data_IF_380911327264
#
_entry.id   IF_380911327264
#
_cell.length_a   1.000
_cell.length_b   1.000
_cell.length_c   1.000
_cell.angle_alpha   90.00
_cell.angle_beta   90.00
_cell.angle_gamma   90.00
#
_symmetry.space_group_name_H-M   'P 1'
#
loop_
_entity.id
_entity.type
_entity.pdbx_description
1 polymer ?
#
# COMPACT_ATOMS: atom_id res chain seq x y z
N UNK A 1 5.07 -1.22 9.04
CA UNK A 1 6.56 -2.62 8.38
C UNK A 1 7.57 -1.69 7.10
N UNK A 2 8.66 -1.80 7.28
CA UNK A 2 9.72 -1.50 6.43
C UNK A 2 10.86 -2.20 6.31
N UNK A 3 11.13 -2.26 4.81
CA UNK A 3 12.66 -3.34 4.55
C UNK A 3 13.91 -2.48 5.23
N UNK A 4 14.27 -0.53 5.49
CA UNK A 4 15.02 -0.55 5.67
C UNK A 4 14.89 0.23 7.63
N UNK A 5 15.89 -0.64 8.14
CA UNK A 5 16.05 -0.52 9.76
C UNK A 5 15.65 0.93 10.21
N UNK A 6 16.38 2.06 9.59
CA UNK A 6 16.74 3.08 9.88
C UNK A 6 15.88 4.16 9.85
N UNK A 7 14.65 3.66 9.27
CA UNK A 7 13.46 4.48 8.82
C UNK A 7 12.25 4.19 10.26
N UNK A 8 12.74 2.84 10.84
CA UNK A 8 11.57 2.30 11.80
C UNK A 8 12.28 2.89 13.24
N UNK A 9 13.69 3.04 13.23
CA UNK A 9 14.48 3.08 14.63
C UNK A 9 13.80 4.19 15.12
N UNK A 10 13.39 5.30 14.87
CA UNK A 10 13.02 6.34 15.58
C UNK A 10 11.88 6.12 16.16
N UNK A 11 10.75 5.33 14.94
CA UNK A 11 9.31 5.54 15.39
C UNK A 11 9.38 4.25 16.23
N UNK A 12 10.16 3.88 16.32
CA UNK A 12 9.97 2.01 17.32
C UNK A 12 10.46 2.59 18.93
N UNK A 13 11.34 3.60 19.30
CA UNK A 13 11.34 4.16 20.30
C UNK A 13 9.79 5.15 21.17
N UNK A 14 9.10 5.50 20.64
CA UNK A 14 7.55 6.43 20.77
C UNK A 14 6.66 5.28 20.29
N UNK A 15 6.58 3.99 20.17
CA UNK A 15 5.65 3.66 19.60
C UNK A 15 4.80 3.12 20.88
N UNK A 16 3.20 3.05 20.91
CA UNK A 16 2.53 2.24 21.96
C UNK A 16 2.60 1.03 22.21
N UNK A 17 2.20 0.61 23.30
CA UNK A 17 2.21 -0.78 23.39
C UNK A 17 1.85 -2.24 22.52
N UNK A 18 0.36 -1.56 21.79
CA UNK A 18 0.49 -1.69 20.70
C UNK A 18 0.48 -1.78 19.74
N UNK A 19 1.92 -1.78 19.43
CA UNK A 19 2.37 -1.51 17.90
C UNK A 19 3.57 -2.15 18.00
N UNK A 20 4.09 -3.15 16.93
CA UNK A 20 4.72 -3.82 16.65
C UNK A 20 5.50 -3.37 15.60
N UNK A 21 6.62 -2.90 15.17
CA UNK A 21 7.71 -2.66 13.81
C UNK A 21 8.27 -3.84 13.52
N UNK A 22 8.36 -4.43 12.23
CA UNK A 22 8.22 -5.31 11.96
C UNK A 22 9.31 -4.61 10.55
N UNK A 23 10.93 -5.10 10.33
CA UNK A 23 11.68 -4.92 9.48
C UNK A 23 11.87 -6.18 8.60
N UNK A 24 10.86 -5.92 7.31
CA UNK A 24 10.88 -6.43 6.32
C UNK A 24 10.44 -6.10 5.08
N UNK A 25 10.99 -6.93 3.90
CA UNK A 25 10.84 -6.64 2.35
C UNK A 25 9.40 -7.00 1.57
N UNK A 26 8.38 -6.36 1.61
CA UNK A 26 7.04 -6.78 1.09
C UNK A 26 6.89 -7.71 0.26
N UNK A 27 8.22 -7.63 -0.55
CA UNK A 27 8.18 -8.76 -1.80
C UNK A 27 8.80 -10.12 -1.35
N UNK A 28 8.69 -10.17 0.18
CA UNK A 28 8.85 -11.33 1.06
C UNK A 28 8.82 -11.27 2.20
N UNK A 29 6.85 -11.40 2.54
CA UNK A 29 6.56 -11.10 3.98
C UNK A 29 7.01 -12.17 4.71
N UNK A 30 7.26 -12.47 5.73
CA UNK A 30 7.54 -13.30 6.97
C UNK A 30 6.16 -14.37 6.90
N UNK A 31 6.40 -15.32 6.97
CA UNK A 31 5.07 -16.24 6.96
C UNK A 31 4.33 -16.45 8.59
N UNK A 32 4.52 -15.58 9.49
CA UNK A 32 4.66 -15.54 10.88
C UNK A 32 3.34 -14.52 10.76
N UNK A 33 3.17 -13.55 9.68
CA UNK A 33 2.72 -12.72 9.72
C UNK A 33 1.10 -13.00 8.78
N UNK A 34 0.92 -14.52 8.68
CA UNK A 34 -0.21 -15.44 7.45
C UNK A 34 -0.70 -15.08 8.09
N UNK A 35 -2.51 -14.81 7.03
CA UNK A 35 -3.73 -14.68 8.05
C UNK A 35 -4.20 -13.89 9.17
N UNK A 36 -3.14 -12.50 9.64
CA UNK A 36 -3.06 -11.98 10.75
C UNK A 36 -4.09 -10.56 10.71
N UNK A 37 -4.05 -9.85 9.26
CA UNK A 37 -4.26 -8.86 8.83
C UNK A 37 -5.68 -8.45 8.81
N UNK A 38 -6.49 -7.78 8.73
CA UNK A 38 -7.90 -7.19 9.28
C UNK A 38 -7.77 -6.48 8.06
N UNK A 39 -6.93 -5.24 7.96
CA UNK A 39 -6.31 -3.95 7.17
C UNK A 39 -5.00 -4.10 6.66
N UNK A 40 -4.49 -4.21 5.63
CA UNK A 40 -3.42 -3.55 4.61
C UNK A 40 -3.24 -2.01 4.28
N UNK A 41 -2.24 -1.36 4.69
CA UNK A 41 -1.94 0.15 4.37
C UNK A 41 -0.60 0.08 3.68
N UNK A 42 -0.73 0.33 2.28
CA UNK A 42 1.06 0.35 1.46
C UNK A 42 0.62 2.11 1.25
N UNK A 43 1.09 3.19 2.31
CA UNK A 43 1.55 4.53 2.02
C UNK A 43 2.62 5.16 1.03
N UNK A 44 2.50 5.92 0.25
CA UNK A 44 3.13 6.34 -0.77
C UNK A 44 4.56 5.58 -1.20
N UNK A 45 4.57 4.34 -1.89
CA UNK A 45 5.58 3.71 -1.96
C UNK A 45 6.60 4.11 -3.30
N UNK A 46 7.80 3.47 -2.92
CA UNK A 46 8.95 3.87 -4.06
C UNK A 46 9.49 2.75 -4.37
N UNK A 47 10.06 3.18 -5.40
CA UNK A 47 10.95 2.34 -6.14
C UNK A 47 10.73 0.57 -6.41
N UNK A 48 11.11 -0.30 -5.83
CA UNK A 48 11.11 -1.61 -5.76
C UNK A 48 9.24 -2.05 -5.48
N UNK A 49 8.86 -1.57 -4.65
CA UNK A 49 7.24 -1.48 -4.08
C UNK A 49 6.39 -0.97 -5.34
N UNK A 50 6.85 0.23 -5.14
CA UNK A 50 6.15 0.58 -6.49
C UNK A 50 6.06 0.05 -8.13
N UNK A 51 7.02 -0.49 -8.30
CA UNK A 51 7.23 -0.92 -9.24
C UNK A 51 6.54 -2.58 -9.36
N UNK A 52 6.14 -3.17 -7.96
CA UNK A 52 5.86 -4.47 -7.74
C UNK A 52 4.46 -4.23 -8.19
N UNK A 53 3.92 -3.14 -7.78
CA UNK A 53 2.38 -2.92 -7.92
C UNK A 53 1.98 -2.49 -8.97
N UNK A 54 2.55 -1.97 -9.54
CA UNK A 54 2.98 -1.24 -11.46
C UNK A 54 2.69 -2.37 -12.12
N UNK A 55 3.92 -3.41 -12.22
CA UNK A 55 3.76 -4.53 -12.77
C UNK A 55 2.83 -5.55 -12.35
N UNK A 56 2.16 -6.09 -11.70
CA UNK A 56 1.52 -6.69 -10.49
C UNK A 56 2.00 -7.94 -10.14
N UNK A 57 3.40 -7.94 -9.66
CA UNK A 57 4.67 -8.87 -9.08
C UNK A 57 3.83 -10.02 -8.23
N UNK A 58 4.10 -10.97 -8.56
CA UNK A 58 3.20 -12.14 -8.08
C UNK A 58 3.71 -12.31 -6.89
N UNK A 59 4.95 -12.28 -6.04
CA UNK A 59 5.75 -12.62 -5.08
C UNK A 59 4.71 -11.22 -4.35
N UNK A 60 4.23 -10.14 -4.01
CA UNK A 60 4.23 -8.93 -3.39
C UNK A 60 2.39 -9.22 -3.66
N UNK A 61 1.63 -9.56 -4.09
CA UNK A 61 0.32 -10.06 -4.50
C UNK A 61 -0.03 -11.29 -3.40
N UNK A 62 0.70 -12.13 -3.99
CA UNK A 62 0.69 -13.37 -3.39
C UNK A 62 1.27 -13.21 -1.39
N UNK A 63 2.01 -12.59 -1.32
CA UNK A 63 2.15 -12.33 0.23
C UNK A 63 1.45 -11.50 0.73
N UNK A 64 0.59 -10.25 0.24
CA UNK A 64 -0.72 -9.22 0.98
C UNK A 64 -1.30 -10.19 0.60
N UNK A 65 -1.97 -11.62 -0.27
CA UNK A 65 -3.19 -12.54 0.06
C UNK A 65 -2.87 -13.08 1.11
N UNK A 66 -1.63 -13.38 1.53
CA UNK A 66 -1.52 -14.33 2.84
C UNK A 66 -1.73 -14.02 4.04
N UNK A 67 -0.71 -12.85 4.16
CA UNK A 67 -1.06 -11.96 5.15
C UNK A 67 -2.61 -11.84 5.31
N UNK A 68 -3.56 -11.37 4.76
CA UNK A 68 -4.99 -10.81 4.85
C UNK A 68 -5.81 -12.10 5.54
N UNK A 69 -6.58 -11.54 6.42
CA UNK A 69 -7.57 -12.15 6.81
C UNK A 69 -8.86 -11.88 5.30
N UNK A 70 -10.06 -13.34 5.64
CA UNK A 70 -10.90 -13.05 4.79
C UNK A 70 -11.57 -11.96 4.96
N UNK A 71 -12.18 -10.91 3.62
CA UNK A 71 -12.64 -10.00 4.38
C UNK A 71 -11.61 -8.71 4.34
N UNK A 72 -10.60 -8.89 4.97
CA UNK A 72 -9.63 -7.81 5.02
C UNK A 72 -9.44 -6.48 3.47
N UNK A 73 -9.41 -5.29 4.36
CA UNK A 73 -9.23 -4.48 3.75
C UNK A 73 -8.04 -3.95 3.03
N UNK A 74 -7.43 -3.75 1.55
CA UNK A 74 -6.14 -3.12 1.32
C UNK A 74 -6.40 -1.68 1.15
N UNK A 75 -5.51 -0.69 1.41
CA UNK A 75 -5.67 0.36 0.82
C UNK A 75 -4.14 1.11 0.52
N UNK A 76 -4.24 1.59 -0.80
CA UNK A 76 -2.96 1.81 -1.63
C UNK A 76 -3.52 3.40 -1.86
N UNK A 77 -2.01 4.44 -1.42
CA UNK A 77 -1.89 5.53 -1.16
C UNK A 77 -0.89 5.60 -2.62
N UNK A 78 -0.90 6.54 -3.39
CA UNK A 78 0.25 6.36 -4.53
C UNK A 78 0.08 7.88 -4.43
N UNK A 79 1.28 8.58 -5.01
CA UNK A 79 1.98 10.40 -4.98
C UNK A 79 2.54 10.41 -6.70
N UNK A 80 1.90 11.26 -6.70
CA UNK A 80 1.86 11.65 -8.41
C UNK A 80 3.78 11.81 -8.87
N UNK A 81 4.14 11.83 -8.01
CA UNK A 81 5.90 12.30 -8.47
C UNK A 81 6.27 11.10 -8.03
N UNK A 82 5.72 9.91 -7.59
CA UNK A 82 6.98 8.82 -7.78
C UNK A 82 6.08 8.13 -9.08
N UNK A 83 5.07 8.20 -9.33
CA UNK A 83 4.45 7.64 -10.56
C UNK A 83 4.94 8.06 -11.96
N UNK A 84 4.83 9.76 -11.68
CA UNK A 84 5.68 10.25 -12.92
C UNK A 84 7.26 9.60 -13.31
N UNK A 85 7.99 9.41 -11.97
CA UNK A 85 9.12 8.97 -11.84
C UNK A 85 9.62 7.65 -12.57
N UNK A 86 8.12 6.99 -12.51
CA UNK A 86 7.80 5.47 -13.09
C UNK A 86 7.55 5.68 -14.74
N UNK A 87 7.29 6.87 -15.66
CA UNK A 87 6.69 7.13 -16.25
C UNK A 87 5.19 6.85 -16.27
N UNK A 88 4.64 7.19 -15.26
CA UNK A 88 2.72 7.34 -15.45
C UNK A 88 2.60 8.36 -15.31
N UNK A 89 1.00 9.04 -15.23
CA UNK A 89 0.33 10.24 -14.98
C UNK A 89 -0.33 9.70 -13.38
N UNK A 90 -0.76 10.54 -12.91
CA UNK A 90 -1.66 9.74 -11.77
C UNK A 90 -2.66 9.28 -11.73
N UNK A 91 -3.46 9.24 -13.51
CA UNK A 91 -4.75 8.81 -13.60
C UNK A 91 -4.20 7.63 -13.84
N UNK A 92 -3.46 7.15 -14.86
CA UNK A 92 -2.77 6.38 -15.96
C UNK A 92 -2.07 5.16 -14.60
N UNK A 93 -1.14 5.78 -13.87
CA UNK A 93 -0.79 5.01 -12.65
C UNK A 93 -1.75 4.52 -11.67
N UNK A 94 -3.03 4.57 -11.15
CA UNK A 94 -4.03 4.65 -10.47
C UNK A 94 -4.66 3.33 -11.26
N UNK A 95 -5.06 3.62 -12.66
CA UNK A 95 -5.47 2.72 -13.41
C UNK A 95 -4.91 1.58 -13.22
N UNK A 96 -3.60 1.52 -13.47
CA UNK A 96 -2.76 0.03 -13.90
C UNK A 96 -2.62 -0.60 -12.08
N UNK A 97 -2.50 -0.02 -11.30
CA UNK A 97 -2.26 -0.24 -10.20
C UNK A 97 -3.61 -1.14 -9.67
N UNK A 98 -4.91 -0.79 -10.46
CA UNK A 98 -6.38 -1.10 -10.40
C UNK A 98 -6.05 -2.59 -10.85
N UNK A 99 -6.00 -2.27 -11.90
CA UNK A 99 -5.13 -3.35 -13.35
C UNK A 99 -5.05 -4.50 -12.71
N UNK A 100 -3.68 -4.32 -11.89
CA UNK A 100 -2.23 -5.29 -11.60
C UNK A 100 -3.28 -6.23 -10.17
N UNK A 101 -3.88 -5.46 -9.17
CA UNK A 101 -4.54 -5.80 -7.94
C UNK A 101 -5.58 -7.20 -8.06
N UNK A 102 -6.56 -6.35 -9.50
CA UNK A 102 -7.58 -7.21 -10.14
C UNK A 102 -7.28 -8.62 -10.16
N UNK A 103 -6.10 -8.37 -11.11
CA UNK A 103 -5.60 -9.32 -11.88
C UNK A 103 -4.98 -10.94 -10.99
N UNK A 104 -4.74 -10.16 -9.56
CA UNK A 104 -4.56 -10.45 -8.50
C UNK A 104 -5.34 -11.17 -7.26
N UNK A 105 -6.62 -10.80 -8.14
CA UNK A 105 -8.16 -11.83 -6.92
C UNK A 105 -7.95 -10.61 -5.83
N UNK A 106 -7.86 -9.26 -6.12
CA UNK A 106 -8.76 -8.08 -5.02
C UNK A 106 -10.01 -7.73 -5.80
N UNK A 107 -10.42 -7.12 -5.36
CA UNK A 107 -11.55 -6.63 -5.24
C UNK A 107 -11.25 -5.41 -5.46
N UNK A 108 -11.19 -4.36 -6.70
CA UNK A 108 -10.61 -3.25 -6.28
C UNK A 108 -11.83 -2.43 -6.76
N UNK A 109 -11.72 -1.42 -6.14
CA UNK A 109 -13.09 0.22 -6.47
C UNK A 109 -12.03 0.92 -7.12
N UNK A 110 -12.61 2.05 -7.67
CA UNK A 110 -12.01 3.10 -8.50
C UNK A 110 -10.80 3.85 -7.89
N UNK A 111 -9.94 4.55 -8.30
CA UNK A 111 -8.34 5.28 -7.78
C UNK A 111 -9.97 6.47 -7.12
N UNK A 112 -9.60 7.21 -6.25
CA UNK A 112 -9.98 8.45 -5.49
C UNK A 112 -9.17 9.25 -5.39
N UNK A 113 -9.35 10.44 -5.85
CA UNK A 113 -8.22 11.62 -5.39
C UNK A 113 -8.10 12.10 -4.50
N UNK A 114 -6.90 12.29 -3.64
CA UNK A 114 -6.93 13.05 -2.29
C UNK A 114 -6.85 14.17 -2.30
N UNK A 115 -7.24 14.79 -1.48
CA UNK A 115 -7.15 16.43 -1.31
C UNK A 115 -6.10 16.98 -0.38
N UNK A 116 -5.33 18.36 -0.15
CA UNK A 116 -4.39 17.99 0.59
C UNK A 116 -5.10 18.07 2.32
N UNK A 117 -6.40 18.17 2.31
CA UNK A 117 -6.62 18.09 3.35
C UNK A 117 -7.04 16.60 3.71
N UNK A 118 -7.39 15.67 2.84
CA UNK A 118 -7.17 14.09 3.45
C UNK A 118 -5.70 13.55 3.65
N UNK A 119 -4.96 14.29 2.92
CA UNK A 119 -3.39 13.86 2.89
C UNK A 119 -2.80 14.14 4.49
N UNK A 120 -3.47 15.59 4.74
CA UNK A 120 -3.21 15.93 6.44
C UNK A 120 -3.87 15.03 7.12
N UNK A 121 -5.00 14.25 7.10
CA UNK A 121 -5.21 13.51 7.64
C UNK A 121 -4.90 12.06 7.85
N UNK A 122 -3.65 11.96 6.89
CA UNK A 122 -2.93 10.43 6.54
C UNK A 122 -1.60 10.82 8.30
N UNK A 123 -1.43 9.94 9.13
CA UNK A 123 -0.25 9.70 10.12
C UNK A 123 0.53 9.07 9.84
N UNK A 124 1.09 9.82 8.64
CA UNK A 124 2.44 9.24 7.86
C UNK A 124 3.12 10.66 7.73
N UNK A 125 4.14 10.66 7.92
CA UNK A 125 5.10 11.85 7.68
C UNK A 125 5.53 12.05 6.55
N UNK A 126 5.26 11.08 5.58
CA UNK A 126 5.14 11.72 3.74
C UNK A 126 3.74 12.23 2.99
N UNK A 127 2.58 12.26 3.86
CA UNK A 127 1.45 12.75 3.79
C UNK A 127 1.26 14.11 4.28
N UNK A 128 2.46 14.43 4.99
CA UNK A 128 2.16 15.48 5.68
C UNK A 128 3.33 16.36 4.72
N UNK A 129 4.43 15.49 4.04
CA UNK A 129 4.90 16.62 3.03
C UNK A 129 4.27 16.65 2.25
N UNK A 130 3.51 16.15 1.63
CA UNK A 130 2.68 16.12 0.33
C UNK A 130 1.71 16.89 0.37
N UNK A 131 1.13 16.74 2.05
CA UNK A 131 -0.19 17.96 1.66
C UNK A 131 0.80 19.45 1.90
N UNK A 132 1.72 19.55 2.33
CA UNK A 132 2.65 21.18 2.55
C UNK A 132 3.75 21.06 1.59
N UNK A 133 3.87 20.42 -0.22
CA UNK A 133 4.83 20.34 -0.65
C UNK A 133 4.19 20.58 -2.31
N UNK A 134 5.27 20.58 -3.11
CA UNK A 134 4.50 21.63 -4.52
C UNK A 134 4.13 20.49 -4.85
N UNK A 135 3.79 19.28 -5.04
CA UNK A 135 2.88 18.39 -5.85
C UNK A 135 2.25 17.36 -4.66
N UNK A 136 1.18 17.87 -4.09
CA UNK A 136 0.31 17.31 -3.38
C UNK A 136 -0.67 16.46 -3.83
N UNK A 137 -0.84 15.82 -5.02
CA UNK A 137 -1.24 15.31 -5.44
C UNK A 137 -1.46 13.63 -5.52
N UNK A 138 -2.07 13.29 -5.09
CA UNK A 138 -2.84 11.88 -4.75
C UNK A 138 -3.61 11.24 -4.97
N UNK A 139 -3.73 9.82 -4.97
CA UNK A 139 -4.59 8.69 -5.58
C UNK A 139 -4.54 7.76 -4.46
N UNK A 140 -5.90 7.41 -3.73
CA UNK A 140 -5.81 6.01 -2.62
C UNK A 140 -6.83 5.23 -3.53
N UNK A 141 -6.21 3.77 -4.24
CA UNK A 141 -7.28 2.33 -3.97
C UNK A 141 -7.87 1.46 -3.09
N UNK A 142 -8.50 1.67 -2.65
CA UNK A 142 -9.35 0.45 -1.70
C UNK A 142 -9.84 -1.03 -2.48
N UNK A 143 -9.45 -2.30 -1.88
CA UNK A 143 -9.51 -3.23 -2.64
C UNK A 143 -10.00 -4.02 -0.95
N UNK A 144 -10.66 -5.17 -1.86
CA UNK A 144 -11.03 -6.54 -0.39
C UNK A 144 -10.40 -7.33 -1.10
N UNK A 145 -9.72 -8.42 -0.11
CA UNK A 145 -9.70 -9.51 -0.33
C UNK A 145 -11.10 -10.48 -0.88
N UNK A 146 -11.20 -10.66 -2.05
CA UNK A 146 -12.46 -11.26 -2.56
C UNK A 146 -12.62 -12.98 -1.79
N UNK A 147 -14.00 -12.71 -0.92
CA UNK A 147 -14.36 -13.58 -0.35
C UNK A 147 -14.19 -14.91 -1.72
N UNK A 148 -13.21 -15.94 -1.44
CA UNK A 148 -13.46 -17.08 -2.48
C UNK A 148 -14.44 -17.69 -1.73
N UNK A 149 -15.96 -17.68 -2.98
CA UNK A 149 -16.75 -18.47 -2.67
C UNK A 149 -16.09 -20.09 -3.43
N UNK A 150 -15.92 -20.27 -2.63
CA UNK A 150 -15.55 -21.78 -3.05
C UNK A 150 -16.48 -22.31 -3.43
N UNK A 151 -17.51 -22.66 -4.54
CA UNK A 151 -18.19 -22.71 -5.19
C UNK A 151 -17.75 -24.64 -5.04
N UNK A 152 -17.49 -25.64 -4.16
CA UNK A 152 -17.42 -26.30 -4.25
C UNK A 152 -18.51 -27.12 -4.76
#
# INVERSE_FOLDING_TARGET
>A
MDACRDNLRVASRKAPGNVLYVIANALALPGELGGIASKVTINFPWSSLLTGLLDGDPMLLEGLLAIARPGAVLEVRLNGGALAGAGYTLESGGARVRQALHEGDFDVGDPVRLDARELRQCHTTWAKRLAYGRDPRAVCLRATLGSNTASG
#
